data_IF_352219984940
#
_entry.id   IF_352219984940
#
_cell.length_a   1.000
_cell.length_b   1.000
_cell.length_c   1.000
_cell.angle_alpha   90.00
_cell.angle_beta   90.00
_cell.angle_gamma   90.00
#
_symmetry.space_group_name_H-M   'P 1'
#
loop_
_entity.id
_entity.type
_entity.pdbx_description
1 polymer ?
#
# COMPACT_ATOMS: atom_id res chain seq x y z
N UNK A 1 24.57 11.03 -8.55
CA UNK A 1 23.32 10.36 -7.73
C UNK A 1 24.10 10.60 -6.37
N UNK A 2 24.31 11.14 -5.57
CA UNK A 2 24.66 11.35 -3.89
C UNK A 2 24.64 10.13 -3.45
N UNK A 3 25.41 9.31 -2.17
CA UNK A 3 25.00 7.99 -1.11
C UNK A 3 24.46 9.05 -0.08
N UNK A 4 23.65 8.20 0.25
CA UNK A 4 22.66 8.21 1.73
C UNK A 4 23.64 7.75 2.77
N UNK A 5 23.36 8.11 3.83
CA UNK A 5 23.80 7.41 5.05
C UNK A 5 23.00 6.60 5.77
N UNK A 6 23.20 5.13 5.91
CA UNK A 6 22.30 4.28 6.38
C UNK A 6 21.59 4.70 7.75
N UNK A 7 21.78 5.57 8.34
CA UNK A 7 20.82 5.90 9.19
C UNK A 7 19.11 6.62 8.79
N UNK A 8 19.79 6.87 7.67
CA UNK A 8 18.25 7.40 6.74
C UNK A 8 17.30 7.02 6.42
N UNK A 9 18.16 4.97 5.84
CA UNK A 9 17.67 4.21 5.44
C UNK A 9 16.76 3.34 6.54
N UNK A 10 17.30 3.57 8.01
CA UNK A 10 16.88 2.85 8.83
C UNK A 10 15.44 3.64 9.51
N UNK A 11 15.12 4.57 9.35
CA UNK A 11 14.19 5.68 9.03
C UNK A 11 13.01 5.05 8.51
N UNK A 12 12.81 4.45 7.29
CA UNK A 12 12.34 3.87 6.92
C UNK A 12 11.35 2.50 6.97
N UNK A 13 10.07 2.55 7.68
CA UNK A 13 9.47 1.44 8.57
C UNK A 13 9.48 0.51 7.16
N UNK A 14 10.10 -0.74 6.79
CA UNK A 14 9.91 -1.74 5.65
C UNK A 14 9.07 -3.12 6.07
N UNK A 15 8.20 -3.58 5.41
CA UNK A 15 7.71 -4.57 5.95
C UNK A 15 6.84 -5.33 4.78
N UNK A 16 7.14 -6.78 4.79
CA UNK A 16 6.08 -7.72 4.42
C UNK A 16 4.97 -7.73 4.73
N UNK A 17 4.34 -7.75 3.17
CA UNK A 17 2.56 -8.25 3.92
C UNK A 17 2.03 -9.24 2.67
N UNK A 18 0.63 -9.02 3.12
CA UNK A 18 0.01 -9.80 2.08
C UNK A 18 -1.44 -9.26 1.86
N UNK A 19 -1.45 -9.02 0.18
CA UNK A 19 -2.56 -8.46 -0.13
C UNK A 19 -4.01 -9.61 -0.23
N UNK A 20 -4.75 -8.70 0.72
CA UNK A 20 -6.16 -9.34 1.41
C UNK A 20 -7.38 -9.17 0.31
N UNK A 21 -7.09 -7.66 0.13
CA UNK A 21 -8.44 -7.39 -0.85
C UNK A 21 -8.04 -6.22 -1.61
N UNK A 22 -8.25 -6.36 -2.98
CA UNK A 22 -7.98 -5.46 -4.19
C UNK A 22 -9.61 -4.99 -4.64
N UNK A 23 -9.41 -3.58 -4.72
CA UNK A 23 -10.58 -3.25 -5.42
C UNK A 23 -10.21 -1.96 -6.83
N UNK A 24 -10.76 -1.89 -7.80
CA UNK A 24 -10.82 -0.99 -8.76
C UNK A 24 -11.16 0.36 -8.38
N UNK A 25 -10.38 1.23 -8.74
CA UNK A 25 -10.83 3.04 -7.79
C UNK A 25 -12.32 3.30 -9.17
N UNK A 26 -13.68 3.75 -8.73
CA UNK A 26 -14.55 4.03 -9.29
C UNK A 26 -14.14 5.33 -10.28
N UNK A 27 -13.38 6.44 -10.05
CA UNK A 27 -12.72 7.62 -10.53
C UNK A 27 -11.91 7.48 -11.35
N UNK A 28 -10.94 6.19 -11.14
CA UNK A 28 -9.34 6.00 -11.84
C UNK A 28 -9.13 5.21 -12.62
N UNK A 29 -9.50 5.15 -13.82
CA UNK A 29 -8.80 3.28 -14.40
C UNK A 29 -7.93 2.42 -14.65
N UNK A 30 -6.43 3.40 -13.76
CA UNK A 30 -5.53 2.68 -13.86
C UNK A 30 -4.74 2.55 -12.38
N UNK A 31 -6.20 3.04 -11.47
CA UNK A 31 -5.58 2.52 -9.82
C UNK A 31 -6.97 1.39 -9.34
N UNK A 32 -5.74 1.07 -8.10
CA UNK A 32 -6.26 -0.24 -7.70
C UNK A 32 -6.13 0.41 -6.06
N UNK A 33 -7.42 0.31 -5.21
CA UNK A 33 -7.42 0.47 -4.18
C UNK A 33 -7.14 -1.10 -3.63
N UNK A 34 -6.17 -1.33 -2.48
CA UNK A 34 -5.95 -2.57 -2.19
C UNK A 34 -5.46 -2.62 -0.22
N UNK A 35 -6.34 -3.74 0.23
CA UNK A 35 -5.57 -3.65 0.77
C UNK A 35 -4.31 -4.60 2.02
N UNK A 36 -3.84 -4.53 2.26
CA UNK A 36 -2.48 -5.51 2.68
C UNK A 36 -2.75 -5.96 4.27
N UNK A 37 -2.67 -7.17 4.59
CA UNK A 37 -2.15 -7.41 6.07
C UNK A 37 -0.64 -7.89 6.27
N UNK A 38 -0.02 -7.20 7.02
CA UNK A 38 1.41 -6.88 7.52
C UNK A 38 1.38 -7.63 9.25
N UNK A 39 0.52 -8.24 9.50
CA UNK A 39 0.59 -9.56 10.55
C UNK A 39 -0.65 -8.95 11.63
N UNK A 40 -0.11 -7.55 12.15
CA UNK A 40 -0.28 -6.93 13.06
C UNK A 40 -1.45 -6.10 13.10
N UNK A 41 -1.63 -5.37 11.63
CA UNK A 41 -2.42 -4.31 10.79
C UNK A 41 -3.39 -4.41 9.63
N UNK A 42 -3.79 -4.31 9.19
CA UNK A 42 -4.27 -4.02 7.81
C UNK A 42 -4.01 -2.08 7.36
N UNK A 43 -2.96 -2.32 6.14
CA UNK A 43 -2.78 -1.31 5.82
C UNK A 43 -3.36 -0.98 3.96
N UNK A 44 -4.36 0.58 4.07
CA UNK A 44 -4.86 0.64 2.76
C UNK A 44 -4.07 1.60 1.75
N UNK A 45 -3.87 0.94 0.80
CA UNK A 45 -2.94 1.55 -0.45
C UNK A 45 -2.87 1.84 -2.07
N UNK A 46 -3.23 3.22 -2.34
CA UNK A 46 -3.57 3.35 -3.94
C UNK A 46 -2.39 2.91 -4.79
N UNK A 47 -2.75 2.17 -5.76
CA UNK A 47 -1.65 1.86 -6.42
C UNK A 47 -2.20 1.98 -8.12
N UNK A 48 -1.12 2.39 -8.80
CA UNK A 48 -1.48 1.87 -10.26
C UNK A 48 -1.41 1.10 -11.18
N UNK A 49 -1.60 -0.37 -10.67
CA UNK A 49 -1.10 -1.43 -11.36
C UNK A 49 -1.55 -2.20 -11.94
N UNK A 50 -3.69 -1.32 -12.48
CA UNK A 50 -4.46 -2.16 -13.31
C UNK A 50 -3.60 -2.25 -14.74
N UNK A 51 -2.87 -1.57 -15.49
CA UNK A 51 -2.37 -2.00 -16.74
C UNK A 51 -1.49 -3.41 -16.83
N UNK A 52 -0.65 -3.54 -15.35
CA UNK A 52 0.12 -4.73 -15.16
C UNK A 52 -0.25 -6.26 -14.82
N UNK A 53 -1.40 -5.87 -13.96
CA UNK A 53 -2.01 -6.93 -13.20
C UNK A 53 -3.56 -7.26 -13.22
N UNK A 54 -4.28 -8.13 -13.19
CA UNK A 54 -5.57 -8.67 -12.82
C UNK A 54 -5.61 -8.05 -11.09
N UNK A 55 -6.99 -7.97 -11.17
CA UNK A 55 -7.69 -8.73 -9.52
C UNK A 55 -6.84 -9.78 -8.54
N UNK A 56 -7.49 -10.90 -9.27
CA UNK A 56 -7.23 -12.12 -9.41
C UNK A 56 -5.26 -12.30 -8.81
N UNK A 57 -4.26 -12.05 -9.86
CA UNK A 57 -3.30 -12.12 -10.16
C UNK A 57 -2.62 -11.33 -8.53
N UNK A 58 -3.26 -10.01 -7.92
CA UNK A 58 -3.21 -9.61 -6.84
C UNK A 58 -3.15 -9.94 -5.46
N UNK A 59 -4.60 -10.71 -5.75
CA UNK A 59 -4.67 -11.57 -4.66
C UNK A 59 -4.30 -12.60 -3.66
N UNK A 60 -3.99 -12.22 -2.94
CA UNK A 60 -2.61 -13.46 -1.57
C UNK A 60 -1.30 -13.49 -1.82
N UNK A 61 -0.87 -11.84 -3.08
CA UNK A 61 0.69 -12.02 -3.24
C UNK A 61 1.04 -10.96 -2.14
N UNK A 62 2.46 -12.14 -1.91
CA UNK A 62 3.48 -11.48 -0.65
C UNK A 62 4.17 -9.85 -1.65
N UNK A 63 3.93 -8.43 -0.96
CA UNK A 63 4.37 -7.38 -1.71
C UNK A 63 5.41 -7.03 -0.03
N UNK A 64 5.77 -6.01 -0.67
CA UNK A 64 6.86 -5.10 0.10
C UNK A 64 6.22 -3.71 0.20
N UNK A 65 6.13 -3.39 1.58
CA UNK A 65 5.26 -1.70 2.16
C UNK A 65 5.96 -1.04 2.85
N UNK A 66 6.08 0.25 2.72
CA UNK A 66 6.65 1.50 3.51
C UNK A 66 5.53 1.91 4.42
N UNK A 67 5.56 1.17 5.48
CA UNK A 67 4.35 1.65 6.59
C UNK A 67 4.44 3.34 6.88
N UNK A 68 5.27 3.84 7.34
CA UNK A 68 5.58 5.16 7.71
C UNK A 68 5.63 6.75 6.93
N UNK A 69 5.06 6.61 5.67
CA UNK A 69 4.84 7.34 4.75
C UNK A 69 3.75 8.60 5.18
N UNK A 70 3.71 9.56 5.80
CA UNK A 70 2.93 10.59 5.51
C UNK A 70 1.54 10.65 4.63
N UNK A 71 0.76 10.38 5.21
CA UNK A 71 -0.87 10.18 4.30
C UNK A 71 -0.75 10.76 3.21
N UNK A 72 -0.62 10.09 2.34
CA UNK A 72 -0.98 11.01 0.82
C UNK A 72 -2.38 10.66 0.37
N UNK A 73 -3.15 11.79 -0.70
CA UNK A 73 -4.53 11.61 -0.79
C UNK A 73 -4.24 11.71 -2.36
N UNK A 74 -4.91 10.40 -2.72
CA UNK A 74 -5.00 10.27 -4.34
C UNK A 74 -6.31 10.16 -4.87
N UNK A 75 -6.68 11.51 -5.26
CA UNK A 75 -8.32 11.46 -6.02
C UNK A 75 -9.46 11.66 -5.28
N UNK A 76 -9.29 12.05 -4.19
CA UNK A 76 -10.18 11.41 -2.84
C UNK A 76 -10.02 10.60 -2.10
N UNK A 77 -9.31 9.37 -2.62
CA UNK A 77 -9.03 8.12 -1.45
C UNK A 77 -7.88 8.43 -0.91
N UNK A 78 -7.27 7.79 0.37
CA UNK A 78 -6.70 8.00 1.73
C UNK A 78 -5.82 6.96 1.08
N UNK A 79 -4.40 6.83 0.80
CA UNK A 79 -3.46 6.37 1.23
C UNK A 79 -2.57 6.18 2.57
N UNK A 80 -3.02 5.02 3.05
CA UNK A 80 -2.56 5.00 4.58
C UNK A 80 -1.74 4.06 4.72
N UNK A 81 -0.81 4.23 4.95
CA UNK A 81 0.19 3.57 6.35
C UNK A 81 0.59 3.48 7.24
N UNK A 82 -0.47 4.18 8.23
CA UNK A 82 -0.77 3.65 9.51
C UNK A 82 -2.32 3.32 9.19
N UNK A 83 -2.49 2.09 10.10
CA UNK A 83 -3.40 1.30 9.94
C UNK A 83 -4.99 1.97 10.54
N UNK A 84 -5.82 2.19 9.86
CA UNK A 84 -6.77 2.18 10.30
C UNK A 84 -7.66 1.31 11.45
N UNK A 85 -8.36 2.06 12.07
CA UNK A 85 -8.97 0.84 13.51
C UNK A 85 -10.11 -0.22 13.03
N UNK A 86 -9.96 -1.25 12.81
CA UNK A 86 -10.99 -1.90 12.52
C UNK A 86 -12.29 -1.50 12.83
N UNK A 87 -13.66 -0.99 12.38
CA UNK A 87 -14.15 -0.53 12.83
C UNK A 87 -14.67 -2.17 13.03
N UNK A 88 -14.89 -2.06 14.73
CA UNK A 88 -16.11 -3.12 15.05
C UNK A 88 -17.23 -3.56 14.42
#
# INVERSE_FOLDING_TARGET
>A
METIAYSDFAKLEIRTGKIIEVARHENADKLYIVQIDIGEKTLQTVTSLVPYYTEEELMGKQVVVLCNLAKAKMRGETSESEGSPQLA
#
